data_IF_057480961581
#
_entry.id   IF_057480961581
#
_cell.length_a   1.000
_cell.length_b   1.000
_cell.length_c   1.000
_cell.angle_alpha   90.00
_cell.angle_beta   90.00
_cell.angle_gamma   90.00
#
_symmetry.space_group_name_H-M   'P 1'
#
loop_
_entity.id
_entity.type
_entity.pdbx_description
1 polymer ?
#
# COMPACT_ATOMS: atom_id res chain seq x y z
N UNK A 1 5.79 27.89 -2.56
CA UNK A 1 6.76 28.20 -1.33
C UNK A 1 7.39 26.87 -1.54
N UNK A 2 9.14 27.36 -1.57
CA UNK A 2 10.24 26.25 -1.48
C UNK A 2 10.11 25.75 -0.18
N UNK A 3 10.50 24.57 0.48
CA UNK A 3 10.58 24.08 0.94
C UNK A 3 12.44 23.10 1.13
N UNK A 4 12.71 23.99 0.44
CA UNK A 4 14.57 23.61 0.56
C UNK A 4 15.09 23.81 1.59
N UNK A 5 14.88 25.00 3.18
CA UNK A 5 15.48 24.39 4.36
C UNK A 5 15.02 24.00 5.57
N UNK A 6 13.47 23.30 5.28
CA UNK A 6 12.65 22.43 5.96
C UNK A 6 13.61 20.67 6.10
N UNK A 7 13.31 20.50 7.24
CA UNK A 7 14.53 19.07 7.80
C UNK A 7 12.92 18.00 8.42
N UNK A 8 12.87 17.12 7.89
CA UNK A 8 12.27 16.31 8.60
C UNK A 8 12.52 14.98 9.56
N UNK A 9 12.24 14.31 10.20
CA UNK A 9 12.71 12.86 10.86
C UNK A 9 11.59 12.20 10.31
N UNK A 10 11.92 10.53 9.71
CA UNK A 10 10.89 9.65 9.32
C UNK A 10 11.19 8.81 10.05
N UNK A 11 10.28 8.60 10.71
CA UNK A 11 10.39 6.83 11.52
C UNK A 11 9.97 5.90 10.55
N UNK A 12 10.60 5.19 9.82
CA UNK A 12 9.99 3.83 9.50
C UNK A 12 10.25 2.66 9.86
N UNK A 13 9.09 1.74 9.97
CA UNK A 13 8.87 0.22 10.14
C UNK A 13 9.91 -0.70 9.88
N UNK A 14 10.01 -0.59 8.93
CA UNK A 14 11.36 -0.98 8.04
C UNK A 14 12.29 -0.34 7.03
N UNK A 15 13.18 -1.42 6.90
CA UNK A 15 13.92 -0.35 5.05
C UNK A 15 12.51 -0.03 3.89
N UNK A 16 12.63 0.39 3.75
CA UNK A 16 11.62 1.03 2.43
C UNK A 16 11.84 0.68 1.32
N UNK A 17 13.09 0.27 0.76
CA UNK A 17 14.19 -0.35 -0.70
C UNK A 17 14.36 -1.63 -0.17
N UNK A 18 13.80 -2.52 -1.11
CA UNK A 18 13.03 -2.33 -2.69
C UNK A 18 11.43 -2.13 -2.37
N UNK A 19 10.70 -1.50 -3.03
CA UNK A 19 9.88 -0.58 -2.65
C UNK A 19 8.63 -2.04 -3.09
N UNK A 20 8.52 -3.25 -2.52
CA UNK A 20 7.54 -4.41 -3.10
C UNK A 20 6.24 -4.64 -2.49
N UNK A 21 5.80 -3.91 -1.64
CA UNK A 21 4.93 -4.43 -0.73
C UNK A 21 4.12 -3.12 -0.04
N UNK A 22 2.64 -3.37 -0.12
CA UNK A 22 1.97 -1.69 0.25
C UNK A 22 2.82 -0.55 1.44
N UNK A 23 3.26 -0.77 2.21
CA UNK A 23 3.26 -0.35 2.99
C UNK A 23 5.03 0.67 3.12
N UNK A 24 5.89 0.06 2.34
CA UNK A 24 6.89 0.34 1.95
C UNK A 24 7.33 1.07 0.62
N UNK A 25 5.94 0.38 0.13
CA UNK A 25 5.74 1.32 -1.29
C UNK A 25 5.31 2.67 -1.02
N UNK A 26 4.47 3.15 0.31
CA UNK A 26 4.39 4.08 0.77
C UNK A 26 5.15 5.57 1.12
N UNK A 27 5.78 4.19 1.95
CA UNK A 27 6.85 5.40 2.70
C UNK A 27 8.08 5.77 1.70
N UNK A 28 9.15 4.40 0.84
CA UNK A 28 9.45 5.38 -0.35
C UNK A 28 9.26 6.47 -1.16
N UNK A 29 7.69 6.63 -2.16
CA UNK A 29 7.72 6.96 -2.96
C UNK A 29 7.45 8.58 -1.90
N UNK A 30 6.85 8.61 -0.83
CA UNK A 30 6.78 9.67 -0.09
C UNK A 30 8.21 10.80 0.28
N UNK A 31 8.64 9.92 0.47
CA UNK A 31 10.62 10.68 0.73
C UNK A 31 10.94 10.96 -0.58
N UNK A 32 10.47 9.91 -1.71
CA UNK A 32 11.18 10.51 -3.16
C UNK A 32 10.49 11.75 -3.17
N UNK A 33 8.91 12.14 -3.49
CA UNK A 33 8.40 13.11 -3.31
C UNK A 33 8.65 14.48 -2.39
N UNK A 34 9.18 14.09 -1.17
CA UNK A 34 9.68 14.98 -0.40
C UNK A 34 10.90 15.61 -0.79
N UNK A 35 11.76 14.79 -1.34
CA UNK A 35 13.34 14.79 -1.80
C UNK A 35 13.09 15.79 -2.99
N UNK A 36 11.93 15.66 -3.60
CA UNK A 36 11.21 16.67 -4.97
C UNK A 36 11.32 17.81 -4.48
N UNK A 37 10.73 17.85 -3.39
CA UNK A 37 10.27 19.40 -3.02
C UNK A 37 11.61 20.22 -2.23
N UNK A 38 12.73 19.70 -2.76
CA UNK A 38 13.94 19.86 -1.52
C UNK A 38 13.83 19.77 -0.13
N UNK A 39 12.69 18.73 0.72
CA UNK A 39 12.78 18.70 2.45
C UNK A 39 13.84 17.66 2.59
N UNK A 40 14.75 18.05 3.43
CA UNK A 40 15.80 17.24 3.88
C UNK A 40 15.22 15.80 4.68
N UNK A 41 14.83 14.86 4.46
CA UNK A 41 14.96 13.52 5.11
C UNK A 41 15.93 12.95 5.81
N UNK A 42 15.92 13.24 7.31
CA UNK A 42 16.55 11.98 7.69
C UNK A 42 15.59 10.79 8.35
N UNK A 43 16.08 9.78 7.58
CA UNK A 43 15.47 8.80 7.50
C UNK A 43 15.96 7.89 8.57
N UNK A 44 14.61 7.02 9.50
CA UNK A 44 15.08 6.25 10.56
C UNK A 44 14.78 4.39 10.10
N UNK A 45 15.64 3.70 9.99
CA UNK A 45 14.48 2.41 9.95
C UNK A 45 15.09 1.56 10.38
N UNK A 46 14.36 1.01 11.04
CA UNK A 46 13.90 -0.77 11.75
C UNK A 46 14.34 -1.65 10.73
N UNK A 47 15.53 -2.34 10.99
CA UNK A 47 16.02 -3.42 9.79
C UNK A 47 15.11 -4.79 10.71
N UNK A 48 14.30 -5.32 9.45
CA UNK A 48 13.69 -6.22 9.70
C UNK A 48 13.44 -7.30 8.38
N UNK A 49 14.39 -8.24 8.30
CA UNK A 49 14.72 -9.72 6.60
C UNK A 49 14.88 -8.37 5.44
N UNK A 50 15.34 -7.10 5.37
CA UNK A 50 15.91 -5.93 4.77
C UNK A 50 17.44 -5.61 4.88
N UNK A 51 18.15 -5.85 4.05
CA UNK A 51 19.20 -5.27 4.32
C UNK A 51 19.09 -3.49 3.90
N UNK A 52 20.09 -2.84 4.24
CA UNK A 52 20.77 -1.73 3.66
C UNK A 52 20.32 -1.42 2.44
N UNK A 53 20.00 -0.26 1.88
CA UNK A 53 19.85 0.22 0.57
C UNK A 53 20.57 1.82 0.39
N UNK A 54 21.84 1.50 -0.67
CA UNK A 54 22.17 3.03 -1.21
C UNK A 54 21.39 3.54 -1.98
N UNK A 55 20.59 3.07 -2.72
CA UNK A 55 18.64 3.89 -3.29
C UNK A 55 18.10 4.89 -1.81
N UNK A 56 18.23 4.55 -0.70
CA UNK A 56 17.11 5.53 0.14
C UNK A 56 18.46 6.67 0.47
N UNK A 57 19.86 6.39 0.35
CA UNK A 57 20.99 7.52 0.32
C UNK A 57 21.35 8.56 -0.99
N UNK A 58 20.87 8.41 -1.61
CA UNK A 58 20.21 9.18 -2.99
C UNK A 58 19.24 9.97 -2.73
N UNK A 59 18.20 10.05 -1.76
CA UNK A 59 16.92 10.15 -1.55
C UNK A 59 16.97 11.56 0.08
N UNK A 60 17.31 10.77 1.00
CA UNK A 60 17.75 11.38 2.04
C UNK A 60 18.71 11.73 2.19
N UNK A 61 18.56 13.01 3.38
CA UNK A 61 20.04 13.49 4.05
C UNK A 61 21.29 12.59 4.66
N UNK A 62 20.49 11.96 5.75
CA UNK A 62 20.84 10.63 6.28
C UNK A 62 19.84 9.45 6.34
N UNK A 63 20.58 8.34 6.48
CA UNK A 63 19.82 7.10 6.78
C UNK A 63 20.45 6.40 8.00
N UNK A 64 19.60 6.17 9.10
CA UNK A 64 20.21 5.57 10.13
C UNK A 64 19.12 4.30 10.52
N UNK A 65 19.89 2.97 10.34
CA UNK A 65 19.47 1.52 10.69
C UNK A 65 19.59 1.06 12.06
N UNK A 66 18.47 0.79 12.32
CA UNK A 66 18.26 0.58 13.94
C UNK A 66 17.11 -1.65 13.71
N UNK A 67 17.99 -2.10 14.76
CA UNK A 67 17.90 -3.51 14.74
C UNK A 67 16.47 -3.99 15.66
N UNK A 68 15.46 -4.44 15.44
CA UNK A 68 14.51 -4.56 15.85
C UNK A 68 14.64 -5.79 17.58
N UNK A 69 14.12 -5.30 18.59
CA UNK A 69 14.20 -6.80 19.66
C UNK A 69 13.69 -7.89 19.25
N UNK A 70 14.44 -8.75 19.87
CA UNK A 70 13.99 -10.23 19.18
C UNK A 70 12.39 -10.72 19.92
N UNK A 71 11.71 -11.64 19.78
CA UNK A 71 10.24 -11.95 20.42
C UNK A 71 9.90 -12.12 21.78
N UNK A 72 10.88 -12.95 22.57
CA UNK A 72 11.47 -13.26 23.77
C UNK A 72 11.21 -11.96 24.76
N UNK A 73 11.84 -11.13 24.53
CA UNK A 73 12.03 -9.98 25.39
C UNK A 73 10.47 -8.90 25.53
N UNK A 74 10.17 -9.09 24.62
CA UNK A 74 8.54 -8.31 24.24
C UNK A 74 7.75 -8.83 24.67
N UNK A 75 7.17 -10.01 25.03
CA UNK A 75 6.46 -11.13 25.57
C UNK A 75 5.64 -10.63 26.33
N UNK A 76 6.51 -9.91 28.28
CA UNK A 76 6.22 -9.62 29.32
C UNK A 76 5.70 -7.99 29.42
N UNK A 77 5.74 -7.18 28.04
CA UNK A 77 5.50 -5.93 27.90
C UNK A 77 3.98 -6.00 28.19
N UNK A 78 3.16 -4.63 28.62
CA UNK A 78 2.31 -4.31 28.06
C UNK A 78 2.14 -3.28 26.46
N UNK A 79 3.26 -3.33 26.05
CA UNK A 79 3.28 -2.87 24.72
C UNK A 79 3.12 -3.79 23.78
N UNK A 80 2.37 -3.59 22.66
CA UNK A 80 2.14 -4.43 21.60
C UNK A 80 3.87 -5.01 21.31
N UNK A 81 3.83 -6.04 20.68
CA UNK A 81 5.31 -6.63 20.20
C UNK A 81 5.57 -5.81 19.05
N UNK A 82 4.79 -5.54 17.90
CA UNK A 82 4.65 -4.56 16.65
C UNK A 82 6.10 -3.25 17.25
N UNK A 83 5.46 -2.60 18.47
CA UNK A 83 5.48 -1.30 18.85
C UNK A 83 6.96 -1.68 19.57
N UNK A 84 6.70 -2.63 20.97
CA UNK A 84 7.99 -2.90 21.66
C UNK A 84 9.02 -2.79 21.23
N UNK A 85 8.90 -4.04 20.23
CA UNK A 85 10.38 -4.54 19.44
C UNK A 85 11.04 -3.56 18.74
N UNK A 86 10.50 -2.30 18.68
CA UNK A 86 11.32 -0.66 17.70
C UNK A 86 11.82 -0.15 18.79
N UNK A 87 11.94 -0.47 19.87
CA UNK A 87 12.81 0.06 21.09
C UNK A 87 14.38 0.55 20.95
N UNK A 88 14.97 1.66 20.82
CA UNK A 88 16.11 2.26 20.77
C UNK A 88 16.32 3.61 21.44
N UNK A 89 17.80 3.50 22.16
CA UNK A 89 17.83 4.56 22.86
C UNK A 89 18.62 5.77 22.06
N UNK A 90 19.18 5.17 20.61
CA UNK A 90 19.97 5.73 19.77
C UNK A 90 19.03 6.39 18.81
N UNK A 91 17.88 5.81 18.25
CA UNK A 91 16.64 6.69 17.57
C UNK A 91 16.11 7.75 18.70
N UNK A 92 15.63 7.53 19.98
CA UNK A 92 15.65 8.47 20.75
C UNK A 92 16.77 9.58 20.32
N UNK A 93 17.90 9.28 21.14
CA UNK A 93 19.25 10.58 20.98
C UNK A 93 19.04 10.83 19.45
N UNK A 94 18.69 10.97 18.53
CA UNK A 94 18.67 11.30 17.49
C UNK A 94 17.56 12.56 16.83
N UNK A 95 16.42 11.91 17.51
CA UNK A 95 15.50 12.49 17.44
C UNK A 95 15.03 13.59 18.17
N UNK A 96 16.46 13.78 18.98
CA UNK A 96 16.15 14.66 20.59
C UNK A 96 17.26 15.79 19.90
N UNK A 97 17.86 15.46 18.76
CA UNK A 97 19.07 16.33 18.86
C UNK A 97 19.01 17.96 18.04
N UNK A 98 17.86 17.99 17.29
CA UNK A 98 17.67 19.35 17.01
C UNK A 98 16.01 19.32 17.03
N UNK A 99 15.28 20.88 16.58
CA UNK A 99 14.00 20.87 16.85
C UNK A 99 12.95 20.30 15.32
N UNK A 100 13.73 19.46 14.14
CA UNK A 100 12.84 19.10 13.09
C UNK A 100 11.45 18.55 13.50
N UNK A 101 10.42 18.73 12.76
CA UNK A 101 9.32 17.54 13.21
C UNK A 101 9.56 16.22 12.90
N UNK A 102 8.49 15.12 13.93
CA UNK A 102 8.76 14.13 13.04
C UNK A 102 7.50 13.01 12.38
N UNK A 103 7.61 12.36 11.59
CA UNK A 103 6.72 11.74 11.26
C UNK A 103 6.92 10.34 11.00
N UNK A 104 6.22 9.83 12.08
CA UNK A 104 5.91 7.99 12.59
C UNK A 104 5.25 7.44 11.69
N UNK A 105 5.86 6.10 10.62
CA UNK A 105 5.27 5.40 9.84
C UNK A 105 4.42 4.32 10.90
N UNK A 106 3.26 4.43 10.56
CA UNK A 106 2.27 3.15 10.84
C UNK A 106 2.26 3.53 12.91
N UNK A 107 1.38 2.78 13.29
CA UNK A 107 1.23 2.39 14.55
C UNK A 107 2.76 1.94 15.23
N UNK A 108 3.03 0.76 15.09
CA UNK A 108 4.68 0.05 14.57
C UNK A 108 5.55 0.89 15.65
N UNK A 109 5.81 2.11 15.06
CA UNK A 109 6.89 3.55 15.26
C UNK A 109 6.39 4.00 16.67
N UNK A 110 5.48 4.38 16.81
CA UNK A 110 4.79 5.24 18.03
C UNK A 110 5.08 5.12 19.09
N UNK A 111 6.54 4.10 19.45
CA UNK A 111 6.68 4.23 21.02
C UNK A 111 7.21 5.41 21.57
N UNK A 112 8.01 5.86 20.59
CA UNK A 112 8.62 7.40 22.10
C UNK A 112 7.39 8.57 21.74
N UNK A 113 6.12 8.31 20.63
CA UNK A 113 4.74 9.31 20.10
C UNK A 113 5.21 10.19 21.90
N UNK A 114 4.76 9.76 23.14
CA UNK A 114 4.40 10.21 24.16
C UNK A 114 5.59 10.36 25.28
N UNK A 115 6.83 10.38 25.07
CA UNK A 115 7.96 10.44 25.52
C UNK A 115 8.03 11.89 25.55
N UNK A 116 8.37 12.45 27.00
CA UNK A 116 8.95 13.53 27.99
C UNK A 116 9.52 14.39 26.75
N UNK A 117 11.10 13.63 26.00
CA UNK A 117 11.64 14.34 25.69
C UNK A 117 11.54 15.08 24.36
N UNK A 118 9.94 14.72 23.47
CA UNK A 118 9.25 14.98 22.53
C UNK A 118 8.52 15.89 22.49
N UNK A 119 8.10 16.11 23.62
CA UNK A 119 6.98 17.38 23.98
C UNK A 119 6.87 18.04 23.40
N UNK A 120 7.43 18.97 23.31
CA UNK A 120 7.80 20.48 22.54
C UNK A 120 8.00 20.26 21.20
N UNK A 121 8.31 19.02 20.43
CA UNK A 121 8.57 19.11 19.01
C UNK A 121 6.81 18.58 18.28
N UNK A 122 6.94 18.87 16.78
CA UNK A 122 5.68 18.25 16.21
C UNK A 122 6.00 16.90 15.33
N UNK A 123 5.24 16.33 16.14
CA UNK A 123 4.52 14.37 15.32
C UNK A 123 3.53 14.48 14.88
N UNK A 124 3.52 14.07 13.69
CA UNK A 124 2.94 13.61 13.03
C UNK A 124 2.69 11.96 12.68
N UNK A 125 1.79 11.29 12.61
CA UNK A 125 1.68 9.87 12.45
C UNK A 125 1.13 9.73 10.99
N UNK A 126 1.75 8.85 10.21
CA UNK A 126 1.10 8.18 8.85
C UNK A 126 0.16 6.89 9.08
N UNK A 127 -0.83 6.53 9.22
CA UNK A 127 -1.88 5.31 9.68
C UNK A 127 -1.72 4.42 8.17
N UNK A 128 -0.74 3.70 8.29
CA UNK A 128 -1.36 2.22 7.08
C UNK A 128 -2.42 1.47 6.96
N UNK A 129 -2.89 1.54 8.33
CA UNK A 129 -3.76 0.60 8.43
C UNK A 129 -4.44 1.45 10.09
N UNK A 130 -5.79 0.63 10.43
CA UNK A 130 -6.39 0.20 11.86
C UNK A 130 -5.02 -1.08 12.69
N UNK A 131 -4.82 -1.00 12.79
CA UNK A 131 -3.49 -2.33 13.32
C UNK A 131 -4.52 -2.93 14.15
N UNK A 132 -4.79 -2.75 14.64
CA UNK A 132 -5.89 -3.63 15.76
C UNK A 132 -6.91 -4.53 14.98
N UNK A 133 -7.38 -3.91 14.16
CA UNK A 133 -8.46 -4.31 13.04
C UNK A 133 -7.80 -5.65 12.11
N UNK A 134 -6.98 -5.11 11.54
CA UNK A 134 -5.47 -6.46 10.72
C UNK A 134 -5.44 -6.67 11.73
N UNK A 135 -5.23 -6.89 12.73
CA UNK A 135 -4.84 -8.40 13.48
C UNK A 135 -5.57 -9.02 13.97
N UNK A 136 -6.91 -8.29 14.19
CA UNK A 136 -8.15 -9.23 14.61
C UNK A 136 -8.62 -10.22 13.29
N UNK A 137 -8.76 -9.42 12.31
CA UNK A 137 -8.85 -10.48 11.03
C UNK A 137 -7.66 -11.23 10.42
N UNK A 138 -6.50 -11.14 10.61
CA UNK A 138 -5.57 -12.04 10.91
C UNK A 138 -6.13 -13.07 11.67
N UNK A 139 -6.02 -13.14 13.04
CA UNK A 139 -6.75 -14.09 13.92
C UNK A 139 -7.82 -14.38 13.24
N UNK A 140 -8.88 -14.45 13.14
CA UNK A 140 -9.81 -14.92 12.25
C UNK A 140 -9.92 -15.59 11.47
N UNK A 141 -8.63 -15.36 10.12
CA UNK A 141 -8.29 -16.27 9.12
C UNK A 141 -7.72 -17.24 9.32
N UNK A 142 -6.66 -17.29 10.45
CA UNK A 142 -6.21 -18.43 11.15
C UNK A 142 -5.99 -19.65 11.62
N UNK A 143 -5.59 -20.82 11.05
CA UNK A 143 -6.18 -22.18 11.28
C UNK A 143 -4.99 -22.64 12.93
N UNK A 144 -4.02 -21.80 12.95
CA UNK A 144 -3.17 -22.41 14.02
C UNK A 144 -3.54 -21.78 15.34
N UNK A 145 -4.06 -22.35 16.35
CA UNK A 145 -4.81 -22.32 17.40
C UNK A 145 -3.99 -21.09 18.57
N UNK A 146 -2.56 -21.86 18.22
CA UNK A 146 -1.13 -20.49 18.98
C UNK A 146 -1.68 -19.44 18.33
N UNK A 147 -1.09 -19.38 17.13
CA UNK A 147 -1.22 -17.61 16.32
C UNK A 147 -2.34 -17.15 16.01
N UNK A 148 -3.53 -17.81 16.57
CA UNK A 148 -5.06 -17.03 16.70
C UNK A 148 -4.86 -16.39 17.73
N UNK A 149 -4.81 -17.06 18.73
CA UNK A 149 -4.78 -16.73 20.80
C UNK A 149 -3.91 -15.24 20.27
N UNK A 150 -2.26 -15.65 19.76
CA UNK A 150 -1.08 -14.57 19.59
C UNK A 150 -1.89 -13.08 19.00
N UNK A 151 -2.45 -13.31 17.69
CA UNK A 151 -3.09 -12.39 17.16
C UNK A 151 -4.35 -11.53 18.02
N UNK A 152 -5.43 -12.48 18.36
CA UNK A 152 -6.65 -11.52 19.27
C UNK A 152 -5.89 -10.90 20.13
N UNK A 153 -5.02 -11.61 21.12
CA UNK A 153 -4.09 -10.61 22.32
C UNK A 153 -3.93 -9.36 21.57
N UNK A 154 -2.74 -9.74 20.64
CA UNK A 154 -2.22 -8.10 20.10
C UNK A 154 -3.23 -7.66 19.13
N UNK A 155 -4.33 -7.64 18.75
CA UNK A 155 -5.54 -6.61 18.44
C UNK A 155 -5.71 -5.96 19.86
N UNK A 156 -5.80 -6.57 20.69
CA UNK A 156 -6.53 -6.09 22.13
C UNK A 156 -5.44 -4.98 22.71
N UNK A 157 -4.26 -5.50 22.84
CA UNK A 157 -3.39 -4.61 22.52
C UNK A 157 -2.80 -3.52 21.98
N UNK A 158 -3.30 -3.78 20.60
CA UNK A 158 -2.92 -2.57 19.72
C UNK A 158 -4.37 -1.52 19.90
N UNK A 159 -5.15 -2.27 20.14
CA UNK A 159 -6.70 -1.52 20.51
C UNK A 159 -6.73 -0.05 21.40
N UNK A 160 -5.71 -0.70 22.74
CA UNK A 160 -5.32 -0.16 23.58
C UNK A 160 -4.01 1.05 23.14
N UNK A 161 -3.57 0.39 22.57
CA UNK A 161 -2.20 1.43 22.42
C UNK A 161 -2.70 2.25 21.67
N UNK A 162 -3.43 2.00 20.46
CA UNK A 162 -4.10 3.41 19.33
C UNK A 162 -4.57 4.35 20.24
N UNK A 163 -4.37 4.59 21.93
CA UNK A 163 -5.00 5.58 22.82
C UNK A 163 -3.91 6.42 22.65
N UNK A 164 -2.07 6.18 22.22
CA UNK A 164 -1.23 7.11 22.00
C UNK A 164 -1.10 7.95 21.06
N UNK A 165 -2.05 7.76 19.75
CA UNK A 165 -2.53 8.85 18.59
C UNK A 165 -2.52 10.26 18.87
N UNK A 166 -3.44 10.50 20.66
CA UNK A 166 -3.49 11.72 21.41
C UNK A 166 -2.91 12.37 21.65
N UNK A 167 -1.37 11.80 21.52
CA UNK A 167 -0.28 12.67 21.59
C UNK A 167 0.34 13.29 19.80
N UNK A 168 0.01 13.15 19.25
CA UNK A 168 0.40 13.42 17.66
C UNK A 168 -0.22 14.41 17.44
N UNK A 169 0.14 15.70 17.09
CA UNK A 169 -0.30 16.61 16.44
C UNK A 169 -1.21 16.81 15.40
N UNK A 170 -0.76 15.63 14.39
CA UNK A 170 -1.55 15.63 13.04
C UNK A 170 -1.55 13.96 12.52
N UNK A 171 -2.85 13.33 12.33
CA UNK A 171 -3.18 12.13 12.02
C UNK A 171 -3.15 12.12 10.45
N UNK A 172 -2.54 11.06 9.73
CA UNK A 172 -2.26 11.08 8.03
C UNK A 172 -2.73 9.64 7.68
N UNK A 173 -4.39 9.18 7.97
CA UNK A 173 -4.44 8.15 7.42
C UNK A 173 -4.22 8.15 5.93
N UNK A 174 -4.09 6.58 5.02
CA UNK A 174 -3.86 6.29 3.27
C UNK A 174 -4.93 6.18 3.03
N UNK A 175 -6.58 5.45 3.86
CA UNK A 175 -7.33 5.37 3.46
C UNK A 175 -8.74 5.73 3.57
N UNK A 176 -9.59 6.23 2.73
CA UNK A 176 -11.11 7.08 3.14
C UNK A 176 -11.85 6.60 4.70
N UNK A 177 -11.60 4.95 4.73
CA UNK A 177 -12.44 4.25 5.98
C UNK A 177 -11.02 4.32 7.42
N UNK A 178 -10.22 4.83 6.85
CA UNK A 178 -9.29 4.97 8.26
C UNK A 178 -9.22 5.93 8.46
N UNK A 179 -9.49 7.05 7.98
CA UNK A 179 -10.03 8.54 7.70
C UNK A 179 -11.56 8.61 8.84
N UNK A 180 -12.39 8.34 8.49
CA UNK A 180 -14.01 8.15 9.03
C UNK A 180 -13.93 7.77 10.33
N UNK A 181 -12.94 6.04 10.44
CA UNK A 181 -12.64 5.61 11.78
C UNK A 181 -12.44 6.35 12.80
N UNK A 182 -11.10 7.22 12.58
CA UNK A 182 -9.91 8.00 13.64
C UNK A 182 -10.65 9.17 13.68
N UNK A 183 -11.04 9.50 13.08
CA UNK A 183 -12.02 11.16 12.92
C UNK A 183 -13.03 11.03 13.54
N UNK A 184 -13.78 10.25 14.15
CA UNK A 184 -14.38 10.15 15.42
C UNK A 184 -14.08 10.30 16.90
N UNK A 185 -12.69 9.88 16.32
CA UNK A 185 -12.20 9.99 17.92
C UNK A 185 -10.98 11.16 18.24
N UNK A 186 -9.96 11.67 17.25
CA UNK A 186 -8.97 12.31 17.13
C UNK A 186 -9.33 13.38 16.19
N UNK A 187 -8.98 14.48 16.93
CA UNK A 187 -9.10 16.03 16.01
C UNK A 187 -7.28 15.91 15.04
N UNK A 188 -7.21 17.16 14.17
CA UNK A 188 -6.03 17.41 12.96
C UNK A 188 -5.85 15.86 12.44
N UNK A 189 -6.52 15.31 11.63
CA UNK A 189 -6.51 14.24 10.96
C UNK A 189 -7.32 14.92 9.46
N UNK A 190 -5.67 14.56 8.18
CA UNK A 190 -6.04 15.29 6.91
C UNK A 190 -5.52 13.77 6.73
N UNK A 191 -7.15 13.25 5.40
CA UNK A 191 -6.80 12.34 4.30
C UNK A 191 -5.58 12.50 3.27
N UNK A 192 -4.88 11.87 3.43
CA UNK A 192 -3.76 11.88 2.02
C UNK A 192 -3.51 9.86 1.31
N UNK A 193 -3.70 9.95 0.01
CA UNK A 193 -3.92 8.59 0.01
C UNK A 193 -2.52 8.47 -0.16
N UNK A 194 -2.16 6.79 -0.19
CA UNK A 194 -0.91 5.85 -0.53
C UNK A 194 -0.56 6.21 -1.82
N UNK A 195 0.89 6.99 -1.50
CA UNK A 195 2.13 7.04 -2.49
C UNK A 195 2.05 5.87 -3.05
N UNK A 196 2.86 6.26 -4.60
CA UNK A 196 2.96 4.90 -5.11
C UNK A 196 4.20 5.34 -6.29
N UNK A 197 3.87 4.22 -7.09
CA UNK A 197 5.38 4.29 -8.54
C UNK A 197 4.61 5.17 -9.84
N UNK A 198 4.01 5.39 -9.82
CA UNK A 198 3.08 6.26 -10.42
C UNK A 198 2.93 7.46 -10.88
N UNK A 199 4.25 7.88 -11.60
CA UNK A 199 4.67 9.92 -11.36
C UNK A 199 3.07 10.06 -12.57
N UNK A 200 3.15 9.14 -13.54
CA UNK A 200 2.66 9.69 -15.21
C UNK A 200 1.33 8.79 -15.37
N UNK A 201 0.05 9.52 -16.20
CA UNK A 201 -0.58 8.60 -17.10
C UNK A 201 0.05 8.01 -18.03
N UNK A 202 0.30 6.82 -18.34
CA UNK A 202 1.10 6.14 -19.84
C UNK A 202 0.14 4.90 -19.90
N UNK A 203 -1.31 5.23 -19.80
CA UNK A 203 -2.06 4.25 -20.74
C UNK A 203 -2.35 4.83 -22.15
N UNK A 204 -2.53 3.88 -22.86
CA UNK A 204 -3.07 3.99 -24.62
C UNK A 204 -4.15 4.21 -24.83
N UNK A 205 -4.66 4.79 -25.57
CA UNK A 205 -6.08 4.59 -26.44
C UNK A 205 -5.73 3.47 -27.40
N UNK A 206 -6.94 2.84 -27.95
CA UNK A 206 -7.56 1.78 -28.41
C UNK A 206 -7.59 0.39 -27.89
N UNK A 207 -7.29 -0.57 -28.46
CA UNK A 207 -7.64 -1.91 -28.13
C UNK A 207 -6.17 -2.65 -27.75
N UNK A 208 -5.73 -3.27 -26.85
CA UNK A 208 -4.91 -4.76 -26.89
C UNK A 208 -5.63 -5.94 -27.05
N UNK A 209 -4.64 -7.11 -26.75
CA UNK A 209 -4.89 -8.05 -27.11
C UNK A 209 -5.39 -9.20 -26.32
N UNK A 210 -5.20 -8.96 -24.73
CA UNK A 210 -5.33 -10.18 -24.23
C UNK A 210 -5.88 -9.54 -22.62
N UNK A 211 -6.45 -10.71 -22.03
CA UNK A 211 -6.89 -9.76 -20.22
C UNK A 211 -5.72 -10.14 -19.46
N UNK A 212 -5.71 -9.46 -18.46
CA UNK A 212 -4.61 -9.58 -17.33
C UNK A 212 -5.04 -9.56 -16.11
N UNK A 213 -4.70 -10.71 -15.29
CA UNK A 213 -4.77 -10.67 -13.80
C UNK A 213 -3.39 -10.59 -13.28
N UNK A 214 -2.62 -9.52 -12.21
CA UNK A 214 -1.44 -9.79 -11.88
C UNK A 214 -1.58 -9.49 -10.27
N UNK A 215 -0.14 -10.05 -9.65
CA UNK A 215 -0.10 -10.21 -8.24
C UNK A 215 1.23 -10.83 -7.70
N UNK A 216 1.27 -10.53 -6.68
CA UNK A 216 2.39 -11.63 -5.58
C UNK A 216 0.83 -13.15 -5.49
N UNK A 217 1.60 -13.81 -6.61
CA UNK A 217 0.98 -15.55 -6.23
C UNK A 217 1.39 -16.19 -5.42
N UNK A 218 2.33 -15.71 -4.36
CA UNK A 218 2.51 -16.61 -3.22
C UNK A 218 1.66 -16.43 -2.03
N UNK A 219 1.01 -14.99 -2.16
CA UNK A 219 0.02 -14.64 -1.12
C UNK A 219 -1.39 -15.16 -1.24
N UNK A 220 -1.89 -15.78 -0.16
CA UNK A 220 -3.15 -16.60 0.13
C UNK A 220 -4.41 -15.87 -0.70
N UNK A 221 -4.59 -14.37 -0.50
CA UNK A 221 -5.58 -13.76 -0.87
C UNK A 221 -5.11 -13.76 -2.55
N UNK A 222 -4.04 -13.41 -3.09
CA UNK A 222 -3.99 -13.82 -4.71
C UNK A 222 -3.94 -15.27 -5.90
N UNK A 223 -3.38 -16.07 -4.93
CA UNK A 223 -3.82 -17.10 -4.72
C UNK A 223 -5.31 -17.93 -4.92
N UNK A 224 -6.39 -17.34 -3.83
CA UNK A 224 -7.43 -17.64 -3.93
C UNK A 224 -8.19 -16.56 -5.42
N UNK A 225 -7.73 -15.45 -6.04
CA UNK A 225 -8.24 -15.01 -7.19
C UNK A 225 -8.10 -15.23 -8.07
N UNK A 226 -6.47 -15.97 -8.13
CA UNK A 226 -5.81 -16.43 -9.37
C UNK A 226 -6.30 -17.91 -9.82
N UNK A 227 -6.95 -18.42 -8.38
CA UNK A 227 -7.41 -19.88 -8.88
C UNK A 227 -9.37 -19.62 -9.35
N UNK A 228 -9.79 -18.44 -8.88
CA UNK A 228 -11.32 -18.27 -9.06
C UNK A 228 -11.28 -17.47 -10.53
N UNK A 229 -9.96 -16.88 -11.03
CA UNK A 229 -10.36 -16.42 -12.33
C UNK A 229 -9.85 -18.03 -13.39
N UNK A 230 -9.12 -18.65 -13.07
CA UNK A 230 -8.98 -20.38 -13.82
C UNK A 230 -9.91 -20.60 -13.75
N UNK A 231 -10.89 -21.13 -12.50
CA UNK A 231 -11.92 -21.88 -12.49
C UNK A 231 -13.79 -21.14 -13.22
N UNK A 232 -13.09 -20.11 -12.59
CA UNK A 232 -14.72 -19.67 -13.10
C UNK A 232 -14.99 -18.64 -14.23
N UNK A 233 -13.63 -17.92 -14.76
CA UNK A 233 -13.34 -16.98 -15.60
C UNK A 233 -12.90 -17.09 -16.68
N UNK A 234 -11.91 -17.57 -16.40
CA UNK A 234 -10.74 -17.95 -18.03
C UNK A 234 -11.72 -18.91 -18.75
N UNK A 235 -12.06 -20.09 -18.58
CA UNK A 235 -12.50 -20.93 -19.16
C UNK A 235 -14.20 -20.41 -20.80
N UNK A 236 -14.52 -19.22 -20.06
CA UNK A 236 -15.60 -18.63 -20.67
C UNK A 236 -15.39 -17.43 -21.04
N UNK A 237 -14.37 -17.53 -21.26
CA UNK A 237 -13.68 -15.67 -22.52
C UNK A 237 -13.08 -16.30 -23.75
N UNK A 238 -12.92 -15.37 -24.48
CA UNK A 238 -13.10 -15.66 -25.83
C UNK A 238 -11.21 -15.76 -25.91
N UNK A 239 -10.56 -14.10 -25.56
CA UNK A 239 -9.26 -13.62 -25.77
C UNK A 239 -8.40 -14.51 -24.13
N UNK A 240 -7.44 -14.76 -25.17
CA UNK A 240 -6.09 -14.62 -24.52
C UNK A 240 -6.06 -14.43 -22.89
N UNK A 241 -6.05 -15.16 -21.78
CA UNK A 241 -5.96 -14.62 -20.76
C UNK A 241 -4.59 -14.56 -19.92
N UNK A 242 -3.75 -14.13 -19.34
CA UNK A 242 -3.03 -13.88 -18.46
C UNK A 242 -2.68 -13.59 -17.95
N UNK A 243 -1.87 -14.49 -16.74
CA UNK A 243 -1.50 -14.05 -14.93
C UNK A 243 -0.10 -13.74 -14.90
N UNK A 244 -0.26 -12.62 -14.61
CA UNK A 244 1.56 -12.43 -14.48
C UNK A 244 1.81 -12.35 -12.48
N UNK A 245 2.72 -12.86 -12.49
CA UNK A 245 3.06 -12.17 -10.52
C UNK A 245 4.28 -13.19 -10.26
N UNK A 246 4.81 -12.79 -9.20
CA UNK A 246 5.76 -13.44 -8.32
C UNK A 246 5.44 -14.73 -7.59
N UNK A 247 6.04 -15.99 -7.62
CA UNK A 247 6.39 -17.02 -6.69
C UNK A 247 4.95 -17.58 -6.95
N UNK A 248 4.44 -18.07 -8.04
CA UNK A 248 3.24 -18.77 -8.74
C UNK A 248 2.93 -20.05 -7.72
N UNK A 249 1.84 -20.50 -6.73
CA UNK A 249 1.86 -21.63 -5.99
C UNK A 249 1.70 -23.00 -7.03
N UNK A 250 2.11 -24.06 -7.01
CA UNK A 250 1.76 -24.96 -7.55
C UNK A 250 0.15 -25.40 -8.09
N UNK A 251 -0.40 -25.18 -7.00
CA UNK A 251 -1.63 -24.94 -7.29
C UNK A 251 -2.36 -24.16 -8.56
N UNK A 252 -1.65 -23.14 -8.60
CA UNK A 252 -1.86 -22.66 -9.64
C UNK A 252 -1.08 -22.62 -11.33
N UNK A 253 -0.31 -23.50 -10.93
CA UNK A 253 0.83 -23.60 -12.09
C UNK A 253 -0.22 -25.23 -12.41
N UNK A 254 -0.69 -26.00 -11.69
CA UNK A 254 -1.34 -27.28 -12.12
C UNK A 254 -2.56 -26.83 -12.88
N UNK A 255 -3.21 -25.69 -12.30
CA UNK A 255 -4.62 -25.12 -12.82
C UNK A 255 -4.86 -24.55 -13.94
N UNK A 256 -3.54 -23.59 -14.62
CA UNK A 256 -3.50 -22.94 -15.52
C UNK A 256 -3.24 -23.84 -16.65
N UNK A 257 -2.42 -25.06 -16.51
CA UNK A 257 -2.08 -25.80 -18.26
C UNK A 257 -3.27 -26.50 -18.43
N UNK A 258 -4.72 -26.48 -17.68
CA UNK A 258 -5.87 -27.36 -18.02
C UNK A 258 -6.46 -26.00 -18.67
N UNK A 259 -5.99 -24.73 -18.95
CA UNK A 259 -6.68 -24.17 -20.02
C UNK A 259 -5.69 -23.39 -20.82
N UNK A 260 -6.54 -23.95 -22.24
CA UNK A 260 -5.58 -23.81 -23.64
C UNK A 260 -5.40 -21.75 -24.04
N UNK A 261 -6.46 -20.92 -23.74
CA UNK A 261 -6.30 -19.53 -23.34
C UNK A 261 -5.73 -19.00 -22.62
N UNK A 262 -4.97 -19.55 -21.45
CA UNK A 262 -4.59 -19.28 -20.46
C UNK A 262 -2.58 -19.09 -20.14
N UNK A 263 -2.30 -18.44 -19.93
CA UNK A 263 -0.84 -18.39 -19.85
C UNK A 263 -0.16 -17.38 -18.54
N UNK A 264 0.56 -17.72 -17.97
CA UNK A 264 1.22 -17.43 -17.20
C UNK A 264 2.63 -16.91 -17.41
N UNK A 265 2.89 -15.70 -16.55
CA UNK A 265 4.21 -14.80 -16.99
C UNK A 265 4.75 -14.97 -15.14
N UNK A 266 5.61 -15.68 -14.91
CA UNK A 266 6.22 -16.01 -13.97
C UNK A 266 7.59 -15.21 -13.53
N UNK A 267 7.83 -14.38 -12.01
CA UNK A 267 8.38 -13.58 -11.46
C UNK A 267 9.03 -12.47 -12.45
N UNK A 268 7.96 -11.79 -13.33
CA UNK A 268 7.68 -10.74 -14.31
C UNK A 268 8.90 -9.50 -13.01
N UNK A 269 10.40 -8.93 -13.91
CA UNK A 269 10.73 -7.45 -13.82
C UNK A 269 9.19 -6.40 -13.89
N UNK A 270 9.42 -5.52 -12.50
CA UNK A 270 8.83 -3.99 -12.58
C UNK A 270 8.21 -3.72 -14.07
N UNK A 271 9.08 -3.69 -14.74
CA UNK A 271 9.01 -3.50 -16.67
C UNK A 271 8.28 -3.73 -17.24
N UNK A 272 8.57 -5.44 -16.62
CA UNK A 272 8.28 -6.39 -17.53
C UNK A 272 6.40 -6.33 -17.64
N UNK A 273 5.98 -6.55 -16.07
CA UNK A 273 4.59 -6.10 -14.88
C UNK A 273 4.21 -5.20 -15.97
N UNK A 274 4.89 -3.74 -16.27
CA UNK A 274 4.72 -2.20 -16.52
C UNK A 274 3.85 -2.30 -18.02
N UNK A 275 4.59 -3.01 -19.07
CA UNK A 275 4.47 -3.79 -20.20
C UNK A 275 2.96 -4.40 -20.59
N UNK A 276 2.99 -5.45 -19.62
CA UNK A 276 2.06 -6.39 -19.74
C UNK A 276 0.42 -5.86 -19.18
N UNK A 277 0.44 -4.63 -18.11
CA UNK A 277 -0.53 -4.09 -17.87
C UNK A 277 -1.10 -3.03 -18.97
N UNK A 278 0.04 -2.00 -19.93
CA UNK A 278 -0.22 -1.39 -20.57
C UNK A 278 -1.10 -2.01 -21.67
N UNK A 279 -0.08 -3.07 -22.56
CA UNK A 279 -0.47 -3.73 -23.70
C UNK A 279 -1.90 -4.38 -23.30
N UNK A 280 -2.30 -4.74 -22.35
CA UNK A 280 -3.54 -5.33 -21.74
C UNK A 280 -4.66 -4.57 -22.14
N UNK A 281 -5.82 -5.49 -22.83
CA UNK A 281 -6.98 -4.37 -23.18
C UNK A 281 -7.75 -4.30 -21.87
N UNK A 282 -7.77 -5.50 -21.11
CA UNK A 282 -8.37 -5.46 -19.71
C UNK A 282 -7.74 -6.04 -18.67
N UNK A 283 -7.59 -5.06 -17.87
CA UNK A 283 -7.01 -5.19 -16.54
C UNK A 283 -8.16 -5.92 -15.89
N UNK A 284 -8.58 -7.22 -15.46
CA UNK A 284 -9.32 -8.06 -14.19
C UNK A 284 -9.02 -8.19 -13.09
N UNK A 285 -9.19 -7.40 -12.70
CA UNK A 285 -8.67 -6.94 -11.19
C UNK A 285 -9.58 -7.98 -10.11
N UNK A 286 -10.05 -9.05 -9.29
CA UNK A 286 -10.34 -9.17 -8.19
C UNK A 286 -9.68 -9.48 -6.79
N UNK A 287 -10.49 -9.64 -5.94
CA UNK A 287 -10.03 -9.56 -4.57
C UNK A 287 -10.90 -10.01 -3.66
N UNK A 288 -11.07 -10.86 -2.91
CA UNK A 288 -11.83 -10.85 -1.74
C UNK A 288 -11.54 -11.01 -0.23
N UNK A 289 -10.16 -9.58 0.22
CA UNK A 289 -10.30 -8.90 1.05
C UNK A 289 -10.41 -7.65 0.86
N UNK A 290 -11.17 -7.13 2.02
CA UNK A 290 -11.67 -5.49 2.36
C UNK A 290 -10.55 -4.73 2.68
N UNK A 291 -9.61 -4.41 2.77
CA UNK A 291 -8.06 -4.14 3.58
C UNK A 291 -7.17 -3.87 2.52
N UNK A 292 -6.55 -2.81 2.85
CA UNK A 292 -5.35 -2.80 2.37
C UNK A 292 -4.82 -2.24 0.95
N UNK A 293 -3.87 -1.31 0.86
CA UNK A 293 -3.85 -0.53 -0.21
C UNK A 293 -3.88 -1.02 -1.83
N UNK A 294 -4.69 -0.45 -2.78
CA UNK A 294 -5.08 -1.14 -4.04
C UNK A 294 -4.46 -1.19 -5.04
N UNK A 295 -2.90 -0.69 -4.71
CA UNK A 295 -2.21 -0.22 -5.84
C UNK A 295 -1.56 -1.36 -7.13
N UNK A 296 -2.18 -2.48 -7.00
CA UNK A 296 -2.73 -2.83 -8.66
C UNK A 296 -3.86 -2.41 -9.04
N UNK A 297 -4.79 -1.88 -8.52
CA UNK A 297 -6.04 -1.23 -9.17
C UNK A 297 -5.27 0.69 -9.83
N UNK A 298 -4.46 1.08 -9.02
CA UNK A 298 -3.50 2.34 -9.54
C UNK A 298 -2.82 1.94 -10.31
N UNK A 299 -1.80 0.84 -10.31
CA UNK A 299 -1.07 0.77 -11.80
C UNK A 299 -1.90 0.17 -12.63
N UNK A 300 -2.72 -0.35 -12.77
CA UNK A 300 -4.01 -0.15 -13.69
C UNK A 300 -4.35 0.82 -14.53
N UNK A 301 -4.94 1.55 -13.55
CA UNK A 301 -5.49 2.92 -13.56
C UNK A 301 -4.57 3.96 -14.53
N UNK A 302 -3.18 3.92 -14.22
CA UNK A 302 -2.36 4.58 -14.52
C UNK A 302 -1.37 4.15 -16.35
N UNK A 303 -1.59 2.59 -16.24
CA UNK A 303 -1.04 2.48 -17.30
C UNK A 303 -1.62 1.33 -18.61
N UNK A 304 -2.92 0.90 -17.92
CA UNK A 304 -3.68 0.04 -18.60
C UNK A 304 -4.84 0.36 -19.43
N UNK A 305 -5.83 -0.20 -20.16
CA UNK A 305 -6.93 0.57 -20.95
C UNK A 305 -7.79 0.50 -19.76
N UNK A 306 -9.01 -1.14 -20.04
CA UNK A 306 -10.10 -1.37 -19.36
C UNK A 306 -9.75 -1.68 -18.46
N UNK A 307 -10.60 -1.65 -17.43
CA UNK A 307 -10.55 -2.38 -15.22
C UNK A 307 -11.84 -2.56 -15.37
N UNK A 308 -11.92 -3.67 -15.06
CA UNK A 308 -13.05 -4.36 -14.51
C UNK A 308 -12.57 -5.04 -12.90
N UNK A 309 -13.38 -4.55 -12.31
CA UNK A 309 -12.95 -5.04 -10.85
C UNK A 309 -14.24 -5.71 -9.96
N UNK A 310 -14.27 -6.35 -8.81
CA UNK A 310 -15.20 -6.45 -8.07
C UNK A 310 -15.50 -5.39 -6.57
N UNK A 311 -16.42 -5.43 -6.33
CA UNK A 311 -16.69 -4.12 -5.19
C UNK A 311 -15.71 -4.48 -4.33
N UNK A 312 -15.25 -5.49 -3.86
CA UNK A 312 -14.04 -5.43 -2.67
C UNK A 312 -12.74 -4.50 -3.03
N UNK A 313 -12.79 -5.21 -4.70
CA UNK A 313 -11.24 -4.04 -5.41
C UNK A 313 -11.29 -2.95 -5.27
N UNK A 314 -12.28 -2.32 -5.53
CA UNK A 314 -12.98 -0.90 -5.69
C UNK A 314 -13.28 -0.11 -4.62
N UNK A 315 -14.11 -1.03 -3.09
CA UNK A 315 -14.38 -0.10 -2.06
C UNK A 315 -14.01 1.04 -1.72
N UNK A 316 -14.47 2.42 -1.61
CA UNK A 316 -13.67 3.15 -0.64
C UNK A 316 -12.26 4.10 -1.34
N UNK A 317 -12.07 3.65 -2.74
CA UNK A 317 -11.44 3.85 -3.35
C UNK A 317 -11.96 5.59 -4.47
N UNK A 318 -12.72 5.86 -4.12
CA UNK A 318 -13.50 6.54 -5.16
C UNK A 318 -12.78 6.54 -6.35
N UNK A 319 -12.59 5.78 -7.23
CA UNK A 319 -12.12 5.45 -8.43
C UNK A 319 -13.36 4.73 -9.17
N UNK A 320 -14.81 4.35 -8.57
CA UNK A 320 -15.20 3.37 -9.49
C UNK A 320 -15.89 4.25 -10.52
N UNK A 321 -15.54 5.72 -11.02
CA UNK A 321 -16.35 5.81 -12.21
C UNK A 321 -14.80 5.38 -13.27
N UNK A 322 -14.03 4.51 -12.90
CA UNK A 322 -12.90 4.78 -13.87
C UNK A 322 -12.87 2.84 -13.94
N UNK A 323 -14.18 2.38 -13.51
CA UNK A 323 -13.80 0.98 -13.46
C UNK A 323 -15.26 0.81 -14.20
N UNK A 324 -15.20 -0.95 -14.05
CA UNK A 324 -16.72 -1.89 -14.43
C UNK A 324 -16.51 -2.69 -13.32
N UNK A 325 -17.73 -2.15 -12.44
CA UNK A 325 -17.89 -2.94 -11.09
C UNK A 325 -18.52 -4.00 -11.45
N UNK A 326 -18.08 -5.48 -11.10
CA UNK A 326 -19.02 -6.93 -10.94
C UNK A 326 -18.67 -7.49 -10.04
N UNK A 327 -19.47 -8.43 -9.32
CA UNK A 327 -19.25 -9.58 -8.45
C UNK A 327 -19.48 -10.85 -8.72
N UNK A 328 -20.94 -11.47 -9.70
CA UNK A 328 -20.65 -12.43 -10.19
C UNK A 328 -20.54 -12.76 -11.10
N UNK A 329 -19.96 -14.37 -11.49
CA UNK A 329 -18.93 -14.84 -12.20
C UNK A 329 -19.28 -14.55 -13.36
N UNK A 330 -20.65 -14.76 -13.85
CA UNK A 330 -21.55 -14.76 -15.10
C UNK A 330 -21.56 -13.01 -15.56
N UNK A 331 -21.68 -12.39 -14.83
CA UNK A 331 -21.60 -10.59 -14.99
C UNK A 331 -20.19 -10.35 -15.14
N UNK A 332 -19.49 -10.67 -14.47
CA UNK A 332 -18.04 -10.46 -15.07
C UNK A 332 -17.61 -11.02 -16.26
N UNK A 333 -18.29 -12.31 -16.36
CA UNK A 333 -17.81 -13.11 -17.95
C UNK A 333 -18.52 -11.98 -19.03
N UNK A 334 -20.08 -11.83 -18.84
CA UNK A 334 -20.62 -10.98 -19.96
C UNK A 334 -19.62 -9.76 -19.79
N UNK A 335 -19.46 -8.57 -19.02
CA UNK A 335 -18.54 -7.37 -19.21
C UNK A 335 -17.48 -7.79 -19.68
N UNK A 336 -16.87 -8.77 -19.34
CA UNK A 336 -15.51 -9.06 -20.05
C UNK A 336 -15.77 -9.24 -21.98
N UNK A 337 -16.62 -9.68 -22.14
CA UNK A 337 -17.00 -10.13 -23.45
C UNK A 337 -17.20 -8.79 -24.25
N UNK A 338 -18.09 -8.25 -23.56
CA UNK A 338 -18.57 -6.77 -24.01
C UNK A 338 -17.57 -5.55 -24.53
N UNK A 339 -15.97 -5.73 -23.37
CA UNK A 339 -15.53 -4.57 -23.88
C UNK A 339 -14.67 -5.50 -25.08
N UNK A 340 -14.54 -6.61 -25.57
CA UNK A 340 -13.26 -7.10 -26.39
C UNK A 340 -13.60 -6.38 -27.49
N UNK A 341 -14.35 -5.76 -28.21
CA UNK A 341 -14.50 -4.96 -29.33
C UNK A 341 -14.79 -3.35 -29.08
N UNK A 342 -14.40 -2.92 -27.67
CA UNK A 342 -14.41 -1.71 -27.69
C UNK A 342 -13.30 -1.04 -27.77
N UNK A 343 -13.24 0.26 -28.23
CA UNK A 343 -11.82 0.57 -28.33
C UNK A 343 -12.15 1.53 -26.90
N UNK A 344 -10.62 1.90 -25.95
CA UNK A 344 -10.30 2.45 -24.99
C UNK A 344 -10.29 4.08 -26.02
N UNK A 345 -11.03 5.20 -25.09
CA UNK A 345 -11.02 6.18 -26.06
C UNK A 345 -10.27 7.44 -25.14
N UNK A 346 -9.76 8.58 -26.11
CA UNK A 346 -9.48 9.55 -25.70
C UNK A 346 -9.95 10.20 -24.25
N UNK A 347 -11.56 10.32 -24.68
CA UNK A 347 -12.16 11.26 -23.45
C UNK A 347 -12.07 10.28 -22.11
N UNK A 348 -12.00 8.84 -22.20
CA UNK A 348 -11.56 8.18 -20.98
C UNK A 348 -10.49 8.40 -20.50
N UNK A 349 -9.56 8.37 -21.36
CA UNK A 349 -8.30 8.91 -20.82
C UNK A 349 -8.35 10.51 -20.18
N UNK A 350 -8.67 11.20 -20.81
CA UNK A 350 -8.90 12.47 -20.09
C UNK A 350 -9.78 12.55 -19.17
N UNK A 351 -11.15 11.95 -18.71
CA UNK A 351 -11.48 12.05 -17.79
C UNK A 351 -10.65 11.24 -16.48
N UNK A 352 -10.05 9.72 -17.17
CA UNK A 352 -9.40 9.45 -15.96
C UNK A 352 -8.07 10.42 -15.39
N UNK A 353 -7.93 11.01 -16.17
CA UNK A 353 -6.30 12.14 -16.08
C UNK A 353 -6.77 12.84 -15.07
N UNK A 354 -7.99 13.33 -14.99
CA UNK A 354 -8.81 14.27 -14.43
C UNK A 354 -8.43 13.86 -12.84
N UNK A 355 -9.13 12.61 -12.74
CA UNK A 355 -9.86 11.67 -11.24
C UNK A 355 -8.72 11.56 -10.74
N UNK A 356 -7.89 10.76 -11.10
CA UNK A 356 -6.12 10.57 -11.00
C UNK A 356 -5.48 11.71 -10.62
N UNK A 357 -5.10 12.84 -10.98
CA UNK A 357 -4.53 13.99 -10.79
C UNK A 357 -5.09 14.92 -9.30
N UNK A 358 -6.59 14.64 -9.12
CA UNK A 358 -6.69 15.35 -8.50
C UNK A 358 -7.10 14.43 -6.97
N UNK A 359 -6.68 13.53 -7.11
CA UNK A 359 -6.60 12.06 -5.54
C UNK A 359 -5.42 11.94 -5.35
N UNK A 360 -4.84 11.33 -6.06
CA UNK A 360 -3.59 10.45 -6.38
C UNK A 360 -2.06 10.95 -6.86
N UNK A 361 -2.06 12.19 -7.14
CA UNK A 361 -1.36 12.94 -7.41
C UNK A 361 -0.13 13.02 -6.35
N UNK A 362 1.23 12.26 -6.20
CA UNK A 362 2.10 12.06 -5.20
C UNK A 362 2.26 13.85 -4.92
N UNK A 363 3.09 14.49 -5.95
CA UNK A 363 3.46 15.80 -6.38
C UNK A 363 2.38 16.91 -5.03
N UNK A 364 1.18 16.41 -5.81
CA UNK A 364 -0.10 17.16 -5.12
C UNK A 364 -0.16 17.17 -3.20
N UNK A 365 -0.19 15.51 -3.34
CA UNK A 365 -0.33 14.97 -1.67
C UNK A 365 0.83 15.26 -0.77
N UNK A 366 1.77 15.52 -1.63
CA UNK A 366 2.96 15.47 -1.00
C UNK A 366 3.20 17.26 -0.57
N UNK A 367 2.51 18.10 -1.41
CA UNK A 367 2.53 19.35 -1.29
C UNK A 367 1.00 19.55 0.05
N UNK A 368 0.50 19.12 0.00
CA UNK A 368 -0.56 18.65 0.94
C UNK A 368 -0.44 18.84 2.44
N UNK A 369 0.99 17.38 2.15
CA UNK A 369 1.37 17.06 3.62
C UNK A 369 2.45 18.04 4.38
N UNK A 370 3.00 18.34 3.76
CA UNK A 370 4.13 19.44 3.96
C UNK A 370 3.63 21.06 4.30
N UNK A 371 2.63 21.51 3.73
CA UNK A 371 1.79 22.20 4.23
C UNK A 371 1.29 22.57 5.17
N UNK A 372 0.79 21.08 5.92
CA UNK A 372 0.12 20.87 7.08
C UNK A 372 1.37 20.62 7.78
N UNK A 373 2.50 20.04 8.05
CA UNK A 373 3.60 19.82 8.82
C UNK A 373 3.91 21.07 8.91
N UNK A 374 4.23 22.29 8.02
CA UNK A 374 4.94 23.22 8.51
C UNK A 374 4.48 24.51 8.38
N UNK A 375 2.87 24.84 8.86
CA UNK A 375 1.60 25.61 9.02
C UNK A 375 2.60 26.35 9.97
#
# INVERSE_FOLDING_TARGET
MTYSNKVLHIVSFNVPYPADYGGVIDVFYKIKALHQLGVKVHLHCFTYGREKSEELEKVCASVNYYEREKFYKAIYSSVPYIVGSRKSGELLSQLTADDAPILFEGLHTCLYLSHPSLKNKMKAVRMHNVEWDYYKRLGNAERNYLMKFYYNVESLRLKKFEEQLSHADLIFPISQADYDYLADTYKNIFYIPAFHPNEELTAEVGTGSYILYHGNLSVPENIQAAMYILKKIAPHVSKPFIIAGKDPSKMILDEAKKHKNVSLVMNPSDDSLYELIRNAHINFLVTFQHTGIKLKLLNALHRGRFCVVNTQMIAQTGLEKLCIVADESNVQIQQLELLLDKAFTTDMLTERKTLLDSTFSNHENVIKMAKTIWR
#
